data_IF_115874553341
#
_entry.id   IF_115874553341
#
_cell.length_a   1.000
_cell.length_b   1.000
_cell.length_c   1.000
_cell.angle_alpha   90.00
_cell.angle_beta   90.00
_cell.angle_gamma   90.00
#
_symmetry.space_group_name_H-M   'P 1'
#
loop_
_entity.id
_entity.type
_entity.pdbx_description
1 polymer ?
#
# COMPACT_ATOMS: atom_id res chain seq x y z
N UNK A 1 -19.53 0.21 12.51
CA UNK A 1 -18.56 0.50 11.96
C UNK A 1 -17.09 0.05 12.66
N UNK A 2 -15.99 -0.69 12.04
CA UNK A 2 -14.50 -1.25 12.91
C UNK A 2 -13.40 -0.37 12.14
N UNK A 3 -12.47 -0.02 13.14
CA UNK A 3 -11.05 0.31 12.51
C UNK A 3 -10.06 -0.88 13.32
N UNK A 4 -9.27 -1.16 12.22
CA UNK A 4 -8.16 -2.49 12.46
C UNK A 4 -6.66 -1.55 12.33
N UNK A 5 -5.75 -1.83 13.20
CA UNK A 5 -4.10 -1.27 12.89
C UNK A 5 -3.61 -2.74 12.69
N UNK A 6 -2.76 -2.64 11.07
CA UNK A 6 -2.59 -3.91 10.65
C UNK A 6 -0.99 -3.57 10.44
N UNK A 7 -0.40 -2.28 10.71
CA UNK A 7 0.97 -2.01 10.81
C UNK A 7 0.89 0.06 11.19
N UNK A 8 1.95 0.31 11.24
CA UNK A 8 2.62 0.98 12.33
C UNK A 8 1.40 1.00 13.74
N UNK A 9 1.50 0.49 14.57
CA UNK A 9 0.80 0.30 15.54
C UNK A 9 2.06 -0.37 16.67
N UNK A 10 2.51 0.78 17.66
CA UNK A 10 3.59 1.29 18.20
C UNK A 10 4.87 0.79 17.65
N UNK A 11 4.76 1.62 16.71
CA UNK A 11 6.00 1.70 15.30
C UNK A 11 5.94 2.91 14.58
N UNK A 12 6.68 2.89 13.53
CA UNK A 12 6.47 4.41 12.83
C UNK A 12 6.36 4.13 11.08
N UNK A 13 6.81 3.01 11.10
CA UNK A 13 6.96 2.24 9.38
C UNK A 13 6.03 1.35 9.49
N UNK A 14 5.59 0.94 8.14
CA UNK A 14 4.46 0.01 7.46
C UNK A 14 2.36 0.51 7.90
N UNK A 15 3.01 1.76 7.77
CA UNK A 15 1.40 2.21 7.90
C UNK A 15 0.45 1.46 7.17
N UNK A 16 -0.68 1.06 7.78
CA UNK A 16 -1.90 0.08 7.35
C UNK A 16 -2.40 0.18 8.22
N UNK A 17 -3.95 0.61 7.49
CA UNK A 17 -5.08 0.61 8.91
C UNK A 17 -6.37 0.10 7.82
N UNK A 18 -7.13 -0.35 8.47
CA UNK A 18 -8.11 -1.00 7.59
C UNK A 18 -9.61 -0.83 8.08
N UNK A 19 -10.47 0.05 8.05
CA UNK A 19 -11.55 0.50 7.93
C UNK A 19 -12.82 -0.63 7.47
N UNK A 20 -13.61 -1.26 8.38
CA UNK A 20 -14.82 -1.62 7.85
C UNK A 20 -16.10 -1.15 8.16
N UNK A 21 -16.91 -0.80 7.22
CA UNK A 21 -17.54 0.17 7.55
C UNK A 21 -19.03 -0.08 5.95
N UNK A 22 -20.23 -0.83 6.49
CA UNK A 22 -21.00 -0.72 4.85
C UNK A 22 -20.82 -2.41 4.33
N UNK A 23 -20.26 -3.64 5.46
CA UNK A 23 -19.85 -4.40 4.36
C UNK A 23 -18.76 -4.52 3.27
N UNK A 24 -18.23 -3.22 3.95
CA UNK A 24 -16.94 -2.66 2.70
C UNK A 24 -15.55 -3.03 3.79
N UNK A 25 -14.62 -3.19 3.21
CA UNK A 25 -13.05 -3.08 3.74
C UNK A 25 -12.48 -2.36 2.73
N UNK A 26 -11.95 -1.40 3.64
CA UNK A 26 -11.38 -0.19 3.08
C UNK A 26 -9.77 0.40 3.84
N UNK A 27 -8.53 -0.15 3.20
CA UNK A 27 -7.23 -0.02 3.56
C UNK A 27 -7.46 1.57 3.59
N UNK A 28 -6.26 2.30 4.49
CA UNK A 28 -5.61 3.47 4.59
C UNK A 28 -4.20 3.37 4.44
N UNK A 29 -3.62 3.29 3.44
CA UNK A 29 -2.31 2.78 3.57
C UNK A 29 -1.64 1.46 2.87
N UNK A 30 -1.11 0.97 2.61
CA UNK A 30 -0.57 -0.63 3.08
C UNK A 30 1.06 -0.70 2.97
N UNK A 31 1.76 0.09 3.61
CA UNK A 31 3.05 0.24 3.60
C UNK A 31 3.66 -0.64 3.86
N UNK A 32 5.33 -0.95 3.74
CA UNK A 32 6.42 -1.65 4.09
C UNK A 32 6.98 -1.36 4.96
N UNK A 33 7.24 -2.31 6.27
CA UNK A 33 8.04 -2.09 8.06
C UNK A 33 9.09 -2.17 7.02
N UNK A 34 9.80 -1.17 7.72
CA UNK A 34 11.03 -0.51 7.92
C UNK A 34 12.07 -0.35 9.05
N UNK A 35 13.36 -0.87 9.45
CA UNK A 35 14.23 -0.64 10.30
C UNK A 35 14.47 -1.67 11.51
N UNK A 36 15.00 -1.63 12.73
CA UNK A 36 15.09 -2.78 13.23
C UNK A 36 14.07 -3.32 13.91
N UNK A 37 13.05 -3.29 14.33
CA UNK A 37 12.30 -3.79 14.68
C UNK A 37 11.28 -4.11 13.41
N UNK A 38 11.39 -4.86 12.58
CA UNK A 38 10.90 -5.06 11.76
C UNK A 38 9.99 -6.66 11.79
N UNK A 39 8.68 -6.05 11.59
CA UNK A 39 7.58 -7.44 11.69
C UNK A 39 7.87 -8.22 10.08
N UNK A 40 8.05 -9.14 9.89
CA UNK A 40 8.13 -9.79 8.65
C UNK A 40 7.03 -9.37 7.44
N UNK A 41 7.19 -8.66 6.64
CA UNK A 41 6.27 -7.98 5.64
C UNK A 41 5.76 -9.35 4.57
N UNK A 42 5.96 -10.20 4.72
CA UNK A 42 5.91 -11.31 3.87
C UNK A 42 4.32 -11.99 3.41
N UNK A 43 3.47 -11.43 4.76
CA UNK A 43 2.01 -11.76 4.77
C UNK A 43 1.25 -10.86 5.12
N UNK A 44 0.11 -10.95 4.59
CA UNK A 44 -1.20 -9.52 5.41
C UNK A 44 -1.87 -10.89 6.45
N UNK A 45 -2.55 -9.97 7.20
CA UNK A 45 -3.69 -10.38 8.11
C UNK A 45 -4.88 -10.79 7.84
N UNK A 46 -5.06 -10.63 6.53
CA UNK A 46 -6.19 -10.85 5.84
C UNK A 46 -5.96 -11.53 4.69
N UNK A 47 -6.87 -11.81 3.66
CA UNK A 47 -7.11 -12.11 2.29
C UNK A 47 -7.12 -10.47 0.95
N UNK A 48 -6.72 -10.43 0.01
CA UNK A 48 -6.15 -9.29 -0.73
C UNK A 48 -7.34 -9.18 -1.31
N UNK A 49 -8.15 -10.73 -1.44
CA UNK A 49 -9.74 -10.04 -2.47
C UNK A 49 -10.06 -9.69 -1.33
N UNK A 50 -10.15 -9.69 0.20
CA UNK A 50 -11.66 -9.13 0.63
C UNK A 50 -11.52 -7.48 0.99
N UNK A 51 -10.40 -6.96 0.41
CA UNK A 51 -10.26 -5.56 0.13
C UNK A 51 -10.51 -4.46 -0.90
N UNK A 52 -11.69 -3.73 -0.42
CA UNK A 52 -12.65 -2.87 -1.76
C UNK A 52 -11.94 -1.69 -2.01
N UNK A 53 -11.14 -0.88 -0.96
CA UNK A 53 -10.53 0.06 -1.37
C UNK A 53 -8.73 0.25 -0.54
N UNK A 54 -8.21 0.57 -1.85
CA UNK A 54 -7.23 1.44 -0.48
C UNK A 54 -7.03 2.85 -0.84
N UNK A 55 -7.08 3.68 0.38
CA UNK A 55 -6.67 5.48 0.01
C UNK A 55 -5.56 5.65 0.47
N UNK A 56 -4.79 6.01 -0.57
CA UNK A 56 -3.41 6.45 0.27
C UNK A 56 -2.98 7.74 0.31
N UNK A 57 -2.76 8.30 1.50
CA UNK A 57 -2.47 9.15 2.07
C UNK A 57 -1.11 10.03 1.21
N UNK A 58 0.06 9.26 1.23
CA UNK A 58 1.13 9.92 0.28
C UNK A 58 2.31 8.66 -0.46
N UNK A 59 3.13 9.17 -0.96
CA UNK A 59 3.99 7.92 -1.96
C UNK A 59 4.97 7.20 -1.01
N UNK A 60 5.35 7.70 -0.05
CA UNK A 60 6.65 6.55 0.93
C UNK A 60 6.51 5.57 1.03
N UNK A 61 7.94 4.86 0.99
CA UNK A 61 7.43 3.31 0.59
C UNK A 61 7.01 2.45 1.56
N UNK A 62 7.23 3.15 3.44
CA UNK A 62 6.25 3.16 4.48
C UNK A 62 4.78 3.06 4.45
N UNK A 63 4.39 3.90 3.73
CA UNK A 63 2.90 3.98 2.97
C UNK A 63 1.90 3.40 1.99
N UNK A 64 3.09 2.79 1.17
CA UNK A 64 2.68 2.09 -0.29
C UNK A 64 3.27 0.89 -0.54
N UNK A 65 4.11 0.28 0.21
CA UNK A 65 5.28 -0.37 -0.23
C UNK A 65 4.80 -1.53 -0.53
N UNK A 66 3.58 -2.14 -0.09
CA UNK A 66 3.37 -3.29 -0.19
C UNK A 66 2.09 -3.72 -0.89
N UNK A 67 1.40 -2.46 -1.65
CA UNK A 67 0.37 -2.45 -2.59
C UNK A 67 0.79 -3.42 -3.68
N UNK A 68 1.84 -3.16 -4.46
CA UNK A 68 2.14 -4.37 -5.18
C UNK A 68 2.07 -6.01 -5.16
N UNK A 69 2.10 -6.29 -3.90
CA UNK A 69 2.08 -7.29 -2.97
C UNK A 69 0.49 -7.94 -3.07
N UNK A 70 -0.27 -6.59 -2.61
CA UNK A 70 -1.27 -6.67 -2.12
C UNK A 70 -2.35 -6.87 -3.36
N UNK A 71 -1.72 -6.08 -5.01
CA UNK A 71 -2.34 -6.80 -6.14
C UNK A 71 -1.85 -8.04 -6.97
N UNK A 72 -0.56 -8.19 -6.74
CA UNK A 72 0.10 -10.04 -6.60
C UNK A 72 -1.04 -11.08 -6.05
N UNK A 73 -0.99 -10.78 -4.80
CA UNK A 73 -1.79 -11.66 -4.11
C UNK A 73 -3.73 -11.53 -4.33
N UNK A 74 -3.97 -10.50 -5.46
CA UNK A 74 -5.35 -11.14 -5.95
C UNK A 74 -5.94 -9.78 -5.52
N UNK A 75 -5.36 -8.47 -4.92
CA UNK A 75 -6.94 -7.34 -5.24
C UNK A 75 -7.53 -7.13 -6.54
N UNK A 76 -8.68 -6.93 -6.21
CA UNK A 76 -9.40 -6.62 -7.25
C UNK A 76 -10.24 -5.37 -7.32
N UNK A 77 -9.85 -4.61 -6.20
CA UNK A 77 -10.31 -3.20 -5.27
C UNK A 77 -10.02 -1.99 -6.37
N UNK A 78 -10.27 -0.47 -5.50
CA UNK A 78 -9.14 0.31 -6.44
C UNK A 78 -8.58 0.97 -5.35
N UNK A 79 -7.41 1.77 -5.95
CA UNK A 79 -6.22 2.53 -5.27
C UNK A 79 -7.12 3.66 -5.97
N UNK A 80 -7.06 4.70 -4.38
CA UNK A 80 -7.27 5.97 -4.42
C UNK A 80 -6.15 6.92 -4.26
N UNK A 81 -5.66 7.74 -4.76
CA UNK A 81 -4.93 9.14 -4.02
C UNK A 81 -4.94 9.98 -5.41
N UNK A 82 -4.58 11.46 -4.38
CA UNK A 82 -4.20 12.52 -5.44
C UNK A 82 -3.61 12.06 -6.47
N UNK A 83 -3.56 13.01 -7.50
CA UNK A 83 -3.04 12.76 -8.95
C UNK A 83 -0.90 12.72 -8.41
N UNK A 84 -0.54 13.78 -7.93
CA UNK A 84 0.82 13.74 -7.63
C UNK A 84 1.16 12.73 -6.89
N UNK A 85 0.84 11.85 -5.78
CA UNK A 85 0.65 10.84 -5.37
C UNK A 85 1.07 9.66 -5.98
N UNK A 86 0.11 8.94 -7.00
CA UNK A 86 0.13 8.71 -7.93
C UNK A 86 1.16 8.50 -8.86
N UNK A 87 1.44 9.00 -9.27
CA UNK A 87 2.99 9.84 -10.18
C UNK A 87 3.85 9.52 -9.66
N UNK A 88 4.29 9.81 -8.56
CA UNK A 88 4.89 9.62 -7.46
C UNK A 88 5.41 7.98 -6.84
N UNK A 89 4.21 7.20 -6.48
CA UNK A 89 3.63 6.24 -6.17
C UNK A 89 4.58 5.06 -7.82
N UNK A 90 4.07 5.48 -9.13
CA UNK A 90 4.20 4.54 -9.96
C UNK A 90 5.99 4.55 -10.34
N UNK A 91 7.03 5.96 -9.89
CA UNK A 91 8.35 5.72 -10.16
C UNK A 91 8.76 4.67 -8.72
N UNK A 92 8.51 5.07 -7.34
CA UNK A 92 8.86 4.39 -6.01
C UNK A 92 8.58 3.41 -5.88
N UNK A 93 7.45 2.77 -6.27
CA UNK A 93 7.08 1.14 -6.57
C UNK A 93 7.93 0.63 -7.26
N UNK A 94 8.79 0.78 -8.61
CA UNK A 94 9.42 0.58 -9.15
C UNK A 94 10.70 0.28 -8.97
N UNK A 95 11.07 1.41 -8.36
CA UNK A 95 12.62 1.52 -7.92
C UNK A 95 12.76 0.67 -6.65
N UNK A 96 11.68 0.97 -5.39
CA UNK A 96 11.24 -0.21 -4.54
C UNK A 96 11.16 -1.89 -4.90
N UNK A 97 10.76 -2.36 -6.33
CA UNK A 97 10.47 -3.74 -6.28
C UNK A 97 12.14 -4.10 -7.14
N UNK A 98 13.31 -3.03 -8.08
CA UNK A 98 14.27 -3.09 -8.53
C UNK A 98 15.27 -3.39 -7.51
N UNK A 99 15.14 -2.56 -5.84
CA UNK A 99 16.24 -2.90 -5.07
C UNK A 99 15.41 -4.30 -4.29
N UNK A 100 14.70 -4.81 -4.44
CA UNK A 100 14.25 -6.19 -4.11
C UNK A 100 14.67 -7.17 -4.48
N UNK A 101 14.87 -7.36 -6.09
CA UNK A 101 14.58 -8.02 -7.09
C UNK A 101 16.79 -8.13 -7.14
N UNK A 102 17.17 -6.95 -6.82
CA UNK A 102 18.97 -6.82 -6.77
C UNK A 102 18.54 -8.07 -5.92
N UNK A 103 18.32 -7.28 -4.71
CA UNK A 103 19.06 -8.08 -2.92
C UNK A 103 18.80 -9.18 -3.27
N UNK A 104 17.73 -10.09 -3.63
CA UNK A 104 17.28 -11.59 -3.54
C UNK A 104 18.36 -11.85 -4.84
N UNK A 105 18.72 -11.90 -6.00
CA UNK A 105 19.43 -12.02 -6.71
C UNK A 105 20.79 -12.07 -6.03
N UNK A 106 21.24 -10.89 -5.17
CA UNK A 106 22.73 -10.88 -4.39
C UNK A 106 22.64 -12.16 -3.19
N UNK A 107 21.53 -11.89 -2.31
CA UNK A 107 21.40 -13.48 -1.75
C UNK A 107 21.13 -14.68 -2.15
N UNK A 108 20.41 -14.87 -3.22
CA UNK A 108 20.88 -16.42 -4.25
C UNK A 108 22.26 -16.63 -4.52
N UNK A 109 22.60 -15.92 -4.87
CA UNK A 109 24.34 -16.24 -5.54
C UNK A 109 25.02 -16.12 -4.53
N UNK A 110 25.00 -15.79 -2.64
CA UNK A 110 25.87 -16.34 -1.84
C UNK A 110 24.80 -17.69 -1.07
N UNK A 111 23.92 -18.13 -1.53
CA UNK A 111 22.92 -19.26 -1.38
C UNK A 111 23.61 -20.50 -1.77
N UNK A 112 23.69 -20.34 -3.14
CA UNK A 112 24.56 -21.51 -3.95
C UNK A 112 25.84 -21.94 -3.43
N UNK A 113 26.38 -20.73 -3.14
CA UNK A 113 27.74 -21.56 -2.80
C UNK A 113 27.57 -21.70 -1.18
N UNK A 114 26.70 -22.00 -0.29
CA UNK A 114 26.61 -22.53 0.62
C UNK A 114 25.44 -23.45 1.16
N UNK A 115 24.42 -23.43 0.10
CA UNK A 115 23.16 -24.77 0.03
C UNK A 115 22.59 -24.20 0.80
N UNK A 116 22.39 -22.47 0.57
CA UNK A 116 21.13 -22.30 1.88
C UNK A 116 20.06 -22.05 0.61
N UNK A 117 18.71 -22.26 1.25
CA UNK A 117 17.67 -22.21 0.44
C UNK A 117 17.63 -20.36 -0.22
N UNK A 118 17.21 -20.86 -1.97
CA UNK A 118 16.64 -19.12 -1.92
C UNK A 118 15.20 -18.46 -1.54
N UNK A 119 15.96 -17.03 -1.88
CA UNK A 119 14.90 -16.29 -1.78
C UNK A 119 14.29 -15.47 -2.51
N UNK A 120 12.81 -15.32 -2.50
CA UNK A 120 12.01 -14.24 -3.40
C UNK A 120 11.89 -12.85 -3.45
N UNK A 121 11.98 -11.98 -4.28
CA UNK A 121 11.59 -10.65 -3.85
C UNK A 121 10.02 -10.62 -3.22
N UNK A 122 9.57 -10.11 -2.74
CA UNK A 122 7.84 -9.82 -2.46
C UNK A 122 6.93 -9.78 -3.70
N UNK A 123 7.31 -8.22 -4.28
CA UNK A 123 7.13 -8.03 -5.47
C UNK A 123 8.30 -7.89 -6.85
N UNK A 124 8.06 -7.93 -7.84
CA UNK A 124 8.84 -8.10 -9.15
C UNK A 124 8.03 -6.49 -9.40
N UNK A 125 9.19 -6.09 -10.31
CA UNK A 125 8.86 -4.60 -10.75
C UNK A 125 7.78 -4.82 -12.25
N UNK A 126 7.43 -6.10 -12.62
CA UNK A 126 6.16 -6.29 -13.27
C UNK A 126 4.79 -6.56 -12.44
N UNK A 127 4.97 -6.55 -11.16
CA UNK A 127 4.32 -6.71 -9.78
C UNK A 127 3.71 -5.32 -9.70
N UNK A 128 4.83 -3.91 -9.95
CA UNK A 128 4.38 -2.75 -9.52
C UNK A 128 4.02 -2.08 -11.06
N UNK A 129 4.19 -2.32 -11.75
CA UNK A 129 3.77 -2.21 -12.65
C UNK A 129 2.29 -1.72 -12.98
N UNK A 130 1.32 -2.96 -12.96
CA UNK A 130 0.27 -3.82 -12.41
C UNK A 130 -0.55 -2.82 -11.72
N UNK A 131 0.10 -1.97 -10.34
CA UNK A 131 -0.50 -0.95 -9.80
C UNK A 131 -1.69 -0.14 -10.63
N UNK A 132 -0.57 0.30 -11.36
CA UNK A 132 -1.55 1.66 -12.25
C UNK A 132 -2.74 1.22 -12.85
N UNK A 133 -3.64 -0.20 -13.18
CA UNK A 133 -4.42 -0.23 -13.71
C UNK A 133 -5.95 -0.49 -12.71
N UNK A 134 -5.40 -0.32 -10.88
CA UNK A 134 -6.01 -0.44 -9.89
C UNK A 134 -6.40 1.49 -9.72
N UNK A 135 -5.60 1.85 -10.21
CA UNK A 135 -5.47 3.38 -9.71
C UNK A 135 -6.57 4.00 -10.25
N UNK A 136 -7.17 5.32 -9.13
CA UNK A 136 -8.17 6.60 -9.81
C UNK A 136 -7.36 7.55 -8.77
N UNK A 137 -7.54 8.55 -9.41
CA UNK A 137 -7.02 10.13 -8.76
C UNK A 137 -8.06 10.67 -8.31
N UNK A 138 -8.08 11.81 -7.54
CA UNK A 138 -8.69 12.63 -6.59
C UNK A 138 -7.90 13.68 -6.80
N UNK A 139 -9.04 14.72 -6.71
CA UNK A 139 -8.25 15.99 -5.93
C UNK A 139 -8.75 16.75 -4.46
N UNK A 140 -7.79 17.65 -4.68
CA UNK A 140 -8.05 18.31 -2.93
C UNK A 140 -8.90 18.76 -2.58
N UNK A 141 -9.94 18.61 -1.64
CA UNK A 141 -11.13 19.41 -1.01
C UNK A 141 -11.99 19.00 -2.17
N UNK A 142 -12.29 17.83 -2.65
CA UNK A 142 -13.30 17.48 -3.27
C UNK A 142 -14.20 16.45 -2.70
N UNK A 143 -15.33 16.41 -2.21
CA UNK A 143 -15.60 15.14 -1.87
C UNK A 143 -15.94 13.85 -2.69
N UNK A 144 -15.66 12.73 -2.63
CA UNK A 144 -15.58 11.76 -3.86
C UNK A 144 -16.39 10.68 -2.64
N UNK A 145 -17.70 10.14 -3.34
CA UNK A 145 -18.18 8.77 -2.90
C UNK A 145 -17.80 7.68 -3.22
N UNK A 146 -17.07 7.11 -2.01
CA UNK A 146 -16.31 5.75 -2.20
C UNK A 146 -17.16 4.81 -2.43
N UNK A 147 -18.23 4.55 -2.15
CA UNK A 147 -19.46 3.56 -2.13
C UNK A 147 -20.86 4.21 -1.19
N UNK A 148 -21.82 3.47 -1.42
CA UNK A 148 -23.08 3.36 -0.42
C UNK A 148 -22.58 3.68 0.98
N UNK A 149 -23.08 5.17 1.30
CA UNK A 149 -23.14 5.31 2.76
C UNK A 149 -21.23 6.15 2.88
N UNK A 150 -20.20 5.43 1.97
CA UNK A 150 -19.36 6.30 2.76
C UNK A 150 -18.26 7.30 1.63
N UNK A 151 -17.75 8.56 2.33
CA UNK A 151 -17.55 9.68 1.24
C UNK A 151 -16.04 9.81 2.08
N UNK A 152 -15.41 10.42 1.12
CA UNK A 152 -14.16 10.33 1.15
C UNK A 152 -13.76 11.63 0.57
N UNK A 153 -12.31 12.81 1.62
CA UNK A 153 -12.37 13.95 0.92
C UNK A 153 -10.90 13.89 1.36
N UNK A 154 -9.77 14.09 0.15
CA UNK A 154 -8.25 14.24 0.41
C UNK A 154 -7.84 16.02 0.50
N UNK A 155 -7.31 16.16 1.99
CA UNK A 155 -6.90 17.50 1.75
C UNK A 155 -5.63 17.75 2.24
N UNK A 156 -4.60 18.50 1.64
CA UNK A 156 -3.15 18.72 1.98
C UNK A 156 -2.73 18.77 2.98
N UNK A 157 -1.42 17.79 3.30
CA UNK A 157 -0.89 17.28 4.37
C UNK A 157 -0.15 18.33 4.68
N UNK A 158 0.61 18.79 3.17
CA UNK A 158 1.71 19.34 3.45
C UNK A 158 3.42 19.17 4.10
N UNK A 159 3.22 17.72 3.62
CA UNK A 159 4.05 16.80 3.97
C UNK A 159 5.46 16.54 2.47
N UNK A 160 4.42 15.75 1.57
CA UNK A 160 5.37 15.52 0.27
C UNK A 160 4.35 16.36 -0.54
N UNK A 161 5.00 16.13 -2.15
CA UNK A 161 4.30 16.73 -3.16
C UNK A 161 2.70 15.51 -3.27
N UNK A 162 1.35 15.88 -3.34
CA UNK A 162 0.41 15.27 -3.26
C UNK A 162 0.20 14.73 -2.17
N UNK A 163 0.74 14.63 -0.81
CA UNK A 163 -0.24 14.23 0.25
C UNK A 163 -0.91 14.67 1.02
N UNK A 164 -1.41 13.94 1.47
CA UNK A 164 -3.02 14.64 1.71
C UNK A 164 -3.89 13.33 3.30
N UNK A 165 -4.21 14.51 4.59
CA UNK A 165 -5.37 14.00 5.50
C UNK A 165 -6.48 13.26 4.81
N UNK A 166 -6.76 12.45 4.93
CA UNK A 166 -7.93 11.65 4.66
C UNK A 166 -9.38 11.75 5.45
N UNK A 167 -10.39 12.70 5.38
CA UNK A 167 -11.16 12.69 5.75
C UNK A 167 -12.27 11.69 5.59
N UNK A 168 -12.93 10.32 5.91
CA UNK A 168 -13.95 9.63 5.85
C UNK A 168 -15.01 9.82 6.65
N UNK A 169 -16.00 10.11 5.68
CA UNK A 169 -17.70 10.57 6.19
C UNK A 169 -18.44 9.16 6.06
N UNK A 170 -18.97 8.28 7.07
CA UNK A 170 -19.46 7.21 7.40
C UNK A 170 -21.15 7.11 7.49
N UNK A 171 -22.07 6.82 6.53
CA UNK A 171 -23.02 6.92 7.21
C UNK A 171 -24.43 5.30 7.38
N UNK A 172 -24.05 4.54 8.44
CA UNK A 172 -24.40 3.60 8.69
C UNK A 172 -26.03 3.29 8.57
#
# INVERSE_FOLDING_TARGET
MKLSFYGADQCVTGSCHCLEVNGRRILVDCGLQQGRDEVSNDAFPFAANDIDFVLVTHAHIDHTGRIPMLVKQGFQGRIVATRLTADLMDIMLQDSAHIQESDAEWKNRKAERSGAPQVEPLYTIEDAQRVSQYMTTCEYNQPLDLCEGVRVEFVDAGHLLGSASILVTATE
#
